data_IF_078939376513
#
_entry.id   IF_078939376513
#
_cell.length_a   1.000
_cell.length_b   1.000
_cell.length_c   1.000
_cell.angle_alpha   90.00
_cell.angle_beta   90.00
_cell.angle_gamma   90.00
#
_symmetry.space_group_name_H-M   'P 1'
#
loop_
_entity.id
_entity.type
_entity.pdbx_description
1 polymer ?
#
# COMPACT_ATOMS: atom_id res chain seq x y z
N UNK A 1 35.98 15.01 -2.67
CA UNK A 1 34.14 14.73 -2.91
C UNK A 1 34.26 13.15 -2.98
N UNK A 2 33.79 12.30 -2.14
CA UNK A 2 33.26 11.39 -2.23
C UNK A 2 31.97 11.27 -3.29
N UNK A 3 32.17 10.13 -4.42
CA UNK A 3 30.98 10.34 -5.61
C UNK A 3 29.89 9.59 -4.75
N UNK A 4 28.45 10.07 -4.67
CA UNK A 4 27.58 9.44 -4.29
C UNK A 4 27.89 7.65 -4.85
N UNK A 5 26.97 7.09 -3.81
CA UNK A 5 26.67 5.53 -4.98
C UNK A 5 25.16 5.64 -4.95
N UNK A 6 25.07 5.33 -6.36
CA UNK A 6 23.73 5.28 -7.24
C UNK A 6 22.71 4.19 -6.66
N UNK A 7 21.68 4.31 -6.74
CA UNK A 7 20.25 3.42 -6.10
C UNK A 7 19.27 3.65 -7.21
N UNK A 8 19.23 3.00 -8.45
CA UNK A 8 17.95 2.97 -8.52
C UNK A 8 17.04 2.34 -7.96
N UNK A 9 15.95 2.67 -7.98
CA UNK A 9 14.69 2.52 -6.66
C UNK A 9 13.31 2.96 -7.89
N UNK A 10 12.43 1.63 -7.91
CA UNK A 10 10.90 1.77 -8.68
C UNK A 10 10.00 1.69 -7.72
N UNK A 11 9.41 2.56 -7.83
CA UNK A 11 8.06 3.21 -6.96
C UNK A 11 6.58 2.35 -7.83
N UNK A 12 5.97 1.82 -6.74
CA UNK A 12 4.79 0.72 -7.57
C UNK A 12 3.40 1.83 -7.61
N UNK A 13 3.52 2.58 -7.11
CA UNK A 13 2.05 3.60 -6.44
C UNK A 13 1.87 4.11 -7.89
N UNK A 14 2.59 4.10 -8.64
CA UNK A 14 2.35 4.80 -10.28
C UNK A 14 2.08 6.42 -9.56
N UNK A 15 1.72 7.03 -10.63
CA UNK A 15 1.60 8.36 -10.67
C UNK A 15 0.24 8.88 -9.07
N UNK A 16 0.09 8.72 -8.65
CA UNK A 16 -0.82 8.57 -8.01
C UNK A 16 0.10 8.46 -6.13
N UNK A 17 0.73 9.59 -5.50
CA UNK A 17 1.40 9.32 -4.16
C UNK A 17 -0.15 9.47 -2.74
N UNK A 18 0.45 8.07 -2.26
CA UNK A 18 -0.15 7.49 -0.94
C UNK A 18 0.42 8.33 0.06
N UNK A 19 -0.06 8.10 1.01
CA UNK A 19 0.22 8.74 2.88
C UNK A 19 1.64 7.46 2.80
N UNK A 20 2.01 6.19 2.26
CA UNK A 20 2.95 5.31 2.38
C UNK A 20 3.61 5.64 1.26
N UNK A 21 4.09 6.64 0.31
CA UNK A 21 4.76 7.30 -0.52
C UNK A 21 5.61 8.55 -0.04
N UNK A 22 4.90 8.74 1.05
CA UNK A 22 5.78 10.02 2.27
C UNK A 22 6.89 9.86 2.75
N UNK A 23 7.15 9.33 2.98
CA UNK A 23 8.52 8.69 3.65
C UNK A 23 9.52 8.43 2.47
N UNK A 24 9.30 8.12 0.98
CA UNK A 24 10.47 7.70 -0.27
C UNK A 24 10.73 9.30 -0.38
N UNK A 25 9.35 9.88 -0.49
CA UNK A 25 9.19 11.53 -1.36
C UNK A 25 9.94 12.23 -0.49
N UNK A 26 9.88 12.58 1.26
CA UNK A 26 10.26 13.05 2.16
C UNK A 26 12.10 12.43 2.21
N UNK A 27 12.44 11.29 1.83
CA UNK A 27 13.67 11.16 1.80
C UNK A 27 14.42 11.82 0.75
N UNK A 28 14.02 11.98 -0.68
CA UNK A 28 14.46 12.60 -1.70
C UNK A 28 14.17 14.41 -0.92
N UNK A 29 13.56 14.88 -0.85
CA UNK A 29 13.35 16.50 -0.55
C UNK A 29 13.93 16.82 0.13
N UNK A 30 13.86 16.20 1.42
CA UNK A 30 14.77 16.92 2.53
C UNK A 30 16.55 16.05 2.20
N UNK A 31 17.04 15.55 1.30
CA UNK A 31 18.32 15.53 1.09
C UNK A 31 18.62 13.88 2.26
N UNK A 32 18.03 13.08 2.63
CA UNK A 32 17.94 11.74 3.46
C UNK A 32 18.79 11.12 3.27
N UNK A 33 19.01 11.22 1.79
CA UNK A 33 19.75 9.73 1.09
C UNK A 33 20.88 10.58 0.90
N UNK A 34 21.17 11.16 0.36
CA UNK A 34 22.60 12.26 -0.20
C UNK A 34 23.23 12.72 1.22
N UNK A 35 22.63 12.99 2.47
CA UNK A 35 23.53 12.56 3.74
C UNK A 35 23.87 10.89 3.97
N UNK A 36 23.23 10.27 3.72
CA UNK A 36 24.12 8.74 3.24
C UNK A 36 25.07 8.47 2.66
N UNK A 37 25.11 9.98 1.74
CA UNK A 37 26.12 9.16 0.41
C UNK A 37 25.43 8.17 -0.87
N UNK A 38 24.13 8.39 -0.47
CA UNK A 38 23.44 8.02 -1.71
C UNK A 38 23.22 9.09 -3.15
N UNK A 39 22.96 8.25 -3.97
CA UNK A 39 22.21 8.97 -5.24
C UNK A 39 21.33 8.44 -5.80
N UNK A 40 19.59 8.59 -5.31
CA UNK A 40 18.49 7.51 -5.64
C UNK A 40 17.60 8.03 -6.63
N UNK A 41 17.81 7.40 -7.58
CA UNK A 41 17.14 7.85 -9.40
C UNK A 41 15.50 7.03 -8.85
N UNK A 42 14.79 7.50 -9.06
CA UNK A 42 13.03 7.32 -9.11
C UNK A 42 12.61 6.97 -10.72
N UNK A 43 12.29 5.50 -10.61
CA UNK A 43 11.43 5.09 -12.04
C UNK A 43 10.46 4.85 -11.26
N UNK A 44 9.14 5.69 -11.56
CA UNK A 44 7.67 5.46 -11.73
C UNK A 44 7.45 4.26 -12.94
N UNK A 45 6.44 3.42 -11.93
CA UNK A 45 5.95 2.13 -12.88
C UNK A 45 4.52 2.02 -12.44
N UNK A 46 4.15 1.30 -12.88
CA UNK A 46 2.78 0.67 -13.07
C UNK A 46 2.08 -0.31 -12.03
N UNK A 47 1.96 0.16 -10.71
CA UNK A 47 1.82 -1.27 -9.74
C UNK A 47 3.18 -2.30 -8.92
N UNK A 48 2.96 -2.42 -8.26
CA UNK A 48 3.85 -3.78 -7.08
C UNK A 48 4.53 -4.50 -8.09
N UNK A 49 4.06 -5.50 -8.73
CA UNK A 49 4.30 -6.83 -9.48
C UNK A 49 5.29 -6.33 -10.53
N UNK A 50 4.53 -4.65 -10.84
CA UNK A 50 5.57 -4.41 -12.11
C UNK A 50 7.22 -3.72 -11.72
N UNK A 51 7.17 -3.48 -10.36
CA UNK A 51 8.10 -2.61 -9.71
C UNK A 51 8.87 -3.95 -9.35
N UNK A 52 8.52 -5.03 -9.02
CA UNK A 52 9.65 -5.89 -8.28
C UNK A 52 9.94 -6.74 -9.57
N UNK A 53 9.30 -6.99 -10.90
CA UNK A 53 9.48 -7.37 -11.74
C UNK A 53 10.59 -6.44 -12.24
N UNK A 54 10.61 -5.24 -12.34
CA UNK A 54 12.33 -4.11 -12.96
C UNK A 54 13.32 -4.27 -11.99
N UNK A 55 12.95 -5.28 -10.67
CA UNK A 55 14.16 -5.35 -10.01
C UNK A 55 14.93 -7.01 -10.10
N UNK A 56 13.74 -7.99 -10.57
CA UNK A 56 14.34 -9.37 -11.32
C UNK A 56 14.90 -9.59 -12.34
N UNK A 57 14.42 -8.08 -13.25
CA UNK A 57 14.93 -7.76 -14.55
C UNK A 57 16.16 -6.85 -14.71
N UNK A 58 16.63 -6.86 -13.59
CA UNK A 58 17.88 -5.84 -13.09
C UNK A 58 17.88 -4.01 -13.74
N UNK A 59 16.60 -4.07 -13.73
CA UNK A 59 16.67 -2.32 -14.51
C UNK A 59 16.64 -1.92 -13.72
N UNK A 60 16.30 -1.75 -12.43
CA UNK A 60 16.17 -1.07 -10.62
C UNK A 60 17.09 -1.86 -9.66
N UNK A 61 17.69 -1.21 -9.07
CA UNK A 61 18.00 -1.84 -7.95
C UNK A 61 17.29 -2.69 -6.71
N UNK A 62 15.93 -1.71 -6.51
CA UNK A 62 15.59 -2.00 -5.38
C UNK A 62 13.30 -1.26 -5.69
N UNK A 63 13.27 -1.99 -5.31
CA UNK A 63 11.27 -1.76 -5.38
C UNK A 63 11.02 -1.07 -4.68
N UNK A 64 10.11 -0.43 -4.32
CA UNK A 64 8.91 0.32 -3.40
C UNK A 64 7.56 0.11 -3.45
N UNK A 65 6.97 -0.49 -2.40
CA UNK A 65 5.02 -1.15 -3.20
C UNK A 65 4.70 -1.79 -2.02
N UNK A 66 3.59 -2.40 -2.26
CA UNK A 66 2.48 -3.17 -1.32
C UNK A 66 3.06 -4.27 -1.38
N UNK A 67 3.03 -4.99 0.19
CA UNK A 67 3.76 -6.50 0.36
C UNK A 67 3.58 -7.43 -0.75
N UNK A 68 1.82 -7.55 -1.19
CA UNK A 68 1.32 -8.36 -1.52
C UNK A 68 2.20 -9.22 -3.22
N UNK A 69 2.60 -8.38 -4.13
CA UNK A 69 3.44 -8.91 -5.09
C UNK A 69 4.35 -9.27 -4.41
N UNK A 70 5.41 -8.76 -3.52
CA UNK A 70 6.52 -9.17 -3.18
C UNK A 70 6.51 -11.07 -2.50
N UNK A 71 5.62 -11.29 -1.73
CA UNK A 71 4.75 -12.36 -1.33
C UNK A 71 4.73 -13.73 -2.23
N UNK A 72 3.63 -12.69 -3.41
CA UNK A 72 3.50 -13.88 -4.58
C UNK A 72 4.81 -14.36 -5.45
N UNK A 73 5.46 -13.12 -5.32
CA UNK A 73 6.81 -13.59 -6.41
C UNK A 73 7.77 -14.65 -5.64
N UNK A 74 7.65 -15.00 -4.28
CA UNK A 74 8.12 -15.26 -3.51
C UNK A 74 7.52 -16.71 -3.41
N UNK A 75 6.55 -16.74 -3.43
CA UNK A 75 5.82 -17.93 -3.44
C UNK A 75 5.68 -18.86 -4.44
N UNK A 76 6.14 -18.17 -5.99
CA UNK A 76 6.55 -18.69 -7.16
C UNK A 76 8.41 -19.23 -7.82
N UNK A 77 9.10 -18.63 -6.16
CA UNK A 77 9.90 -19.17 -6.22
C UNK A 77 10.84 -18.29 -6.77
N UNK A 78 10.62 -17.26 -6.47
CA UNK A 78 11.52 -15.57 -7.07
C UNK A 78 12.48 -15.15 -5.80
N UNK A 79 13.59 -15.11 -6.47
CA UNK A 79 14.80 -14.67 -5.35
C UNK A 79 14.64 -13.31 -4.42
N UNK A 80 13.97 -12.86 -4.40
CA UNK A 80 13.05 -11.80 -3.50
C UNK A 80 13.28 -11.86 -2.41
N UNK A 81 14.12 -10.37 -1.53
CA UNK A 81 13.86 -10.61 -0.13
C UNK A 81 13.45 -8.82 0.07
N UNK A 82 12.50 -8.88 1.07
CA UNK A 82 12.40 -7.61 1.66
C UNK A 82 13.30 -7.07 2.80
N UNK A 83 13.22 -5.75 2.83
CA UNK A 83 14.89 -4.95 3.42
C UNK A 83 13.74 -4.37 4.62
N UNK A 84 12.77 -3.62 4.15
CA UNK A 84 12.06 -2.61 5.74
C UNK A 84 11.04 -2.56 5.10
N UNK A 85 9.80 -2.74 6.55
CA UNK A 85 8.34 -2.16 6.04
C UNK A 85 7.98 -0.93 6.87
N UNK A 86 7.50 0.11 6.45
CA UNK A 86 7.30 1.31 6.67
C UNK A 86 5.96 1.20 7.40
N UNK A 87 5.16 0.48 7.22
CA UNK A 87 3.80 0.53 7.72
C UNK A 87 3.38 -0.88 8.20
N UNK A 88 3.28 -1.03 9.63
CA UNK A 88 2.41 -1.88 10.63
C UNK A 88 0.85 -2.22 9.77
N UNK A 89 0.43 -1.34 9.25
CA UNK A 89 -1.06 -1.39 9.24
C UNK A 89 -1.19 -0.79 7.85
N UNK A 90 -2.04 -1.52 6.80
CA UNK A 90 -2.90 -0.32 6.09
C UNK A 90 -3.61 0.62 6.62
N UNK A 91 -3.29 1.70 5.93
CA UNK A 91 -3.88 3.11 6.15
C UNK A 91 -5.46 3.01 5.36
N UNK A 92 -6.58 1.96 5.89
CA UNK A 92 -7.74 1.96 5.11
C UNK A 92 -8.92 2.41 6.08
N UNK A 93 -9.37 2.56 5.26
CA UNK A 93 -11.34 2.70 5.83
C UNK A 93 -12.58 1.62 5.07
N UNK A 94 -12.89 0.91 6.20
CA UNK A 94 -14.35 0.38 6.13
C UNK A 94 -15.64 1.69 5.27
N UNK A 95 -15.46 1.71 3.94
CA UNK A 95 -16.88 2.45 3.85
C UNK A 95 -17.46 1.73 2.90
N UNK A 96 -19.24 2.47 3.04
CA UNK A 96 -20.35 1.75 2.97
C UNK A 96 -21.03 2.80 2.04
N UNK A 97 -22.41 2.58 1.56
CA UNK A 97 -22.94 3.41 0.67
C UNK A 97 -24.20 3.39 1.96
N UNK A 98 -24.95 4.73 1.52
CA UNK A 98 -26.16 4.89 2.05
C UNK A 98 -26.62 3.83 2.66
N UNK A 99 -27.49 3.69 4.13
CA UNK A 99 -28.15 2.73 4.41
C UNK A 99 -27.58 1.47 5.42
N UNK A 100 -26.37 1.68 4.97
CA UNK A 100 -25.55 0.37 6.03
C UNK A 100 -24.62 1.00 6.88
N UNK A 101 -25.08 0.94 8.06
CA UNK A 101 -24.34 1.91 9.10
C UNK A 101 -24.21 0.71 10.45
N UNK A 102 -24.09 -0.98 10.09
CA UNK A 102 -23.89 -1.60 11.38
C UNK A 102 -23.01 -3.22 10.30
N UNK A 103 -22.21 -3.43 11.02
CA UNK A 103 -21.62 -4.90 10.86
C UNK A 103 -22.07 -5.39 10.20
N UNK A 104 -23.45 -6.07 11.25
CA UNK A 104 -24.42 -7.00 11.11
C UNK A 104 -24.82 -7.31 9.50
N UNK A 105 -25.31 -5.77 9.09
CA UNK A 105 -25.63 -5.92 7.39
C UNK A 105 -24.46 -5.83 6.53
N UNK A 106 -23.52 -6.33 6.64
CA UNK A 106 -22.27 -6.69 5.56
C UNK A 106 -22.10 -8.10 5.22
N UNK A 107 -23.60 -9.00 5.50
CA UNK A 107 -24.27 -10.76 5.02
C UNK A 107 -24.55 -10.34 3.22
N UNK A 108 -24.21 -10.95 2.98
CA UNK A 108 -24.84 -11.08 1.88
C UNK A 108 -25.18 -9.35 0.14
N UNK A 109 -23.93 -8.46 0.80
CA UNK A 109 -23.64 -7.54 -0.09
C UNK A 109 -22.48 -7.73 -1.00
N UNK A 110 -22.66 -6.26 -1.94
CA UNK A 110 -21.33 -6.12 -2.44
C UNK A 110 -20.50 -5.45 -2.27
N UNK A 111 -19.17 -6.00 -2.75
CA UNK A 111 -17.82 -5.51 -1.94
C UNK A 111 -16.93 -4.88 -3.32
N UNK A 112 -16.56 -4.17 -3.62
CA UNK A 112 -15.54 -3.48 -4.61
C UNK A 112 -14.34 -3.41 -4.05
N UNK A 113 -13.63 -4.07 -5.36
CA UNK A 113 -11.88 -4.70 -5.51
C UNK A 113 -11.25 -3.75 -6.67
N UNK A 114 -10.09 -3.99 -6.28
CA UNK A 114 -9.30 -3.51 -7.41
C UNK A 114 -9.51 -4.65 -8.37
N UNK A 115 -8.90 -6.06 -7.91
CA UNK A 115 -9.23 -6.61 -8.45
C UNK A 115 -8.79 -8.23 -8.10
N UNK A 116 -9.49 -9.37 -8.63
CA UNK A 116 -9.51 -10.79 -8.09
C UNK A 116 -7.80 -10.92 -7.44
N UNK A 117 -7.22 -11.19 -6.39
CA UNK A 117 -5.53 -11.25 -5.87
C UNK A 117 -4.92 -9.90 -6.04
N UNK A 118 -5.86 -9.08 -5.91
CA UNK A 118 -5.15 -7.26 -5.22
C UNK A 118 -5.25 -7.30 -3.86
N UNK A 119 -4.55 -6.53 -3.44
CA UNK A 119 -4.35 -6.37 -2.21
C UNK A 119 -5.86 -6.12 -1.49
N UNK A 120 -6.23 -5.20 -2.05
CA UNK A 120 -7.73 -4.86 -1.71
C UNK A 120 -8.85 -5.88 -1.38
N UNK A 121 -8.46 -7.15 -2.40
CA UNK A 121 -9.11 -8.42 -2.22
C UNK A 121 -8.93 -9.41 -1.40
N UNK A 122 -7.40 -8.82 -0.40
CA UNK A 122 -6.60 -10.27 0.66
C UNK A 122 -7.17 -9.30 1.93
N UNK A 123 -7.06 -8.01 1.66
CA UNK A 123 -7.54 -7.17 3.14
C UNK A 123 -9.15 -7.58 3.12
N UNK A 124 -9.96 -7.39 2.80
CA UNK A 124 -11.32 -7.68 2.69
C UNK A 124 -11.73 -8.74 3.01
N UNK A 125 -10.96 -10.06 2.34
CA UNK A 125 -11.51 -11.10 3.22
C UNK A 125 -10.25 -11.51 4.52
N UNK A 126 -9.55 -10.80 4.95
CA UNK A 126 -9.37 -10.50 6.25
C UNK A 126 -10.11 -9.86 6.83
N UNK A 127 -11.28 -9.11 6.66
CA UNK A 127 -12.02 -8.36 7.44
C UNK A 127 -13.43 -9.34 7.19
N UNK A 128 -13.79 -9.63 6.53
CA UNK A 128 -14.94 -10.60 6.35
C UNK A 128 -14.61 -12.09 7.27
N UNK A 129 -13.54 -12.29 7.59
CA UNK A 129 -13.20 -13.60 8.25
C UNK A 129 -13.01 -13.05 9.56
N UNK A 130 -12.25 -12.21 9.84
CA UNK A 130 -12.46 -10.99 10.92
C UNK A 130 -13.90 -11.11 12.03
N UNK A 131 -14.57 -10.58 11.18
CA UNK A 131 -16.28 -10.58 11.59
C UNK A 131 -17.25 -11.89 11.44
N UNK A 132 -16.42 -13.25 11.41
CA UNK A 132 -17.13 -14.47 10.84
C UNK A 132 -18.10 -14.28 9.97
N UNK A 133 -18.08 -13.80 8.98
CA UNK A 133 -18.34 -13.66 7.20
C UNK A 133 -18.26 -14.72 6.22
N UNK A 134 -18.83 -15.87 6.22
CA UNK A 134 -18.50 -16.53 5.10
C UNK A 134 -17.58 -16.04 3.98
N UNK A 135 -17.22 -16.60 2.95
CA UNK A 135 -16.35 -15.63 1.60
C UNK A 135 -16.99 -15.94 0.96
N UNK A 136 -18.36 -17.14 0.89
CA UNK A 136 -18.89 -17.04 0.41
C UNK A 136 -20.81 -16.34 0.12
N UNK A 137 -20.64 -15.59 1.10
CA UNK A 137 -21.92 -15.03 1.80
C UNK A 137 -21.10 -13.63 0.83
N UNK A 138 -20.52 -13.55 0.48
CA UNK A 138 -20.39 -11.64 -0.31
C UNK A 138 -20.06 -11.88 -1.79
N UNK A 139 -20.62 -10.71 -2.53
CA UNK A 139 -20.64 -10.16 -3.78
C UNK A 139 -19.38 -9.94 -4.84
N UNK A 140 -17.95 -10.38 -4.58
CA UNK A 140 -17.15 -10.04 -4.56
C UNK A 140 -17.13 -9.52 -5.98
N UNK A 141 -16.69 -7.81 -6.56
CA UNK A 141 -16.75 -7.30 -7.75
C UNK A 141 -15.53 -6.66 -8.18
N UNK A 142 -14.70 -7.35 -8.60
CA UNK A 142 -13.55 -6.46 -9.49
C UNK A 142 -13.91 -5.48 -10.30
N UNK A 143 -13.88 -4.27 -9.61
CA UNK A 143 -14.41 -2.66 -9.74
C UNK A 143 -13.59 -1.66 -10.40
N UNK A 144 -12.45 -2.02 -9.83
CA UNK A 144 -10.88 -0.73 -10.61
C UNK A 144 -10.23 -0.20 -9.60
N UNK A 145 -9.53 0.69 -9.63
CA UNK A 145 -8.52 1.49 -8.66
C UNK A 145 -10.25 2.44 -7.90
N UNK A 146 -9.38 2.84 -6.69
CA UNK A 146 -10.43 4.05 -5.48
C UNK A 146 -11.31 4.70 -6.59
N UNK A 147 -10.81 5.76 -7.39
CA UNK A 147 -11.66 6.89 -7.81
C UNK A 147 -13.30 5.88 -8.47
N UNK A 148 -12.76 5.18 -8.91
CA UNK A 148 -14.01 3.73 -9.39
C UNK A 148 -14.90 3.14 -8.72
N UNK A 149 -14.50 2.66 -7.77
CA UNK A 149 -15.13 2.35 -6.68
C UNK A 149 -15.91 3.18 -5.54
N UNK A 150 -15.67 4.20 -5.61
CA UNK A 150 -15.56 5.40 -4.66
C UNK A 150 -17.26 6.16 -5.47
N UNK A 151 -17.18 6.27 -7.11
CA UNK A 151 -18.36 6.73 -7.79
C UNK A 151 -19.27 5.45 -8.00
N UNK A 152 -19.09 4.20 -7.77
CA UNK A 152 -20.25 3.22 -7.64
C UNK A 152 -20.66 3.34 -6.54
N UNK A 153 -19.64 3.31 -5.00
CA UNK A 153 -20.42 3.65 -3.51
C UNK A 153 -21.60 4.70 -3.94
N UNK A 154 -20.70 5.77 -4.23
CA UNK A 154 -21.91 6.56 -4.32
C UNK A 154 -22.68 6.94 -5.22
N UNK A 155 -22.86 6.36 -6.34
CA UNK A 155 -24.13 5.66 -6.89
C UNK A 155 -24.73 4.37 -6.22
N UNK A 156 -24.98 3.90 -5.63
CA UNK A 156 -25.39 2.81 -4.60
C UNK A 156 -25.69 1.36 -5.19
N UNK A 157 -24.64 1.38 -6.35
CA UNK A 157 -24.19 0.31 -7.26
C UNK A 157 -23.24 -0.76 -6.89
N UNK A 158 -22.61 -0.64 -5.76
CA UNK A 158 -21.92 -1.53 -4.58
C UNK A 158 -22.32 -1.19 -3.35
N UNK A 159 -21.53 -1.61 -2.51
CA UNK A 159 -22.34 -1.37 -1.15
C UNK A 159 -21.22 -1.10 -0.15
N UNK A 160 -20.29 -1.68 -0.10
CA UNK A 160 -19.29 -2.22 -0.02
C UNK A 160 -17.94 -1.57 -0.12
N UNK A 161 -16.58 -1.04 0.00
CA UNK A 161 -15.42 -0.78 -0.32
C UNK A 161 -14.29 -0.26 0.36
N UNK A 162 -13.12 -1.25 0.92
CA UNK A 162 -12.12 -0.70 1.44
C UNK A 162 -11.36 0.65 0.89
N UNK A 163 -11.24 1.77 1.33
CA UNK A 163 -10.72 3.67 0.80
C UNK A 163 -10.05 3.56 2.01
N UNK A 164 -8.87 4.28 1.11
CA UNK A 164 -7.44 4.54 1.79
C UNK A 164 -8.07 6.34 2.66
N UNK A 165 -7.11 6.45 3.68
CA UNK A 165 -8.06 7.16 4.62
C UNK A 165 -7.42 8.51 4.34
N UNK A 166 -7.01 8.95 3.27
CA UNK A 166 -6.59 9.99 2.33
C UNK A 166 -8.42 10.44 1.80
N UNK A 167 -8.52 9.30 0.85
CA UNK A 167 -9.74 9.26 0.15
C UNK A 167 -11.02 9.45 0.75
N UNK A 168 -10.79 8.88 1.84
CA UNK A 168 -11.66 9.05 2.78
C UNK A 168 -12.40 10.23 3.48
N UNK A 169 -10.75 10.96 3.69
CA UNK A 169 -11.14 12.30 4.32
C UNK A 169 -11.83 13.43 2.88
N UNK A 170 -11.11 12.70 2.29
CA UNK A 170 -11.70 14.05 1.10
C UNK A 170 -13.34 13.88 0.98
N UNK A 171 -13.48 12.24 0.93
CA UNK A 171 -15.07 12.38 0.94
C UNK A 171 -15.76 12.70 1.78
N UNK A 172 -15.32 12.61 3.38
CA UNK A 172 -15.95 13.23 4.62
C UNK A 172 -15.93 14.75 4.67
N UNK A 173 -15.11 15.53 3.34
CA UNK A 173 -15.40 17.04 3.58
C UNK A 173 -16.42 17.34 2.72
N UNK A 174 -16.91 16.56 1.97
CA UNK A 174 -18.62 16.91 1.29
C UNK A 174 -19.84 16.12 2.38
N UNK A 175 -19.64 16.96 3.53
CA UNK A 175 -20.72 16.86 4.41
C UNK A 175 -22.03 16.19 3.74
N UNK A 176 -23.03 15.16 3.63
CA UNK A 176 -23.84 14.76 3.26
C UNK A 176 -24.01 14.05 1.42
N UNK A 177 -22.55 13.20 1.15
CA UNK A 177 -22.55 12.65 0.33
C UNK A 177 -22.96 11.11 -0.09
N UNK A 178 -24.33 10.89 1.27
CA UNK A 178 -24.49 9.16 1.56
C UNK A 178 -23.15 8.43 2.04
N UNK A 179 -22.50 8.81 1.88
CA UNK A 179 -21.82 7.71 2.20
C UNK A 179 -21.07 7.41 4.17
N UNK A 180 -20.93 5.94 4.02
CA UNK A 180 -20.29 5.83 5.41
C UNK A 180 -19.19 4.98 6.13
N UNK A 181 -18.53 5.48 6.77
CA UNK A 181 -17.18 5.18 7.35
C UNK A 181 -17.60 4.08 8.01
N UNK A 182 -17.83 2.93 8.14
CA UNK A 182 -18.42 1.90 9.49
C UNK A 182 -17.02 1.73 9.61
N UNK A 183 -15.77 1.18 9.88
CA UNK A 183 -14.84 1.02 10.90
C UNK A 183 -13.82 1.81 9.93
N UNK A 184 -13.53 2.85 10.99
CA UNK A 184 -12.12 3.73 10.70
C UNK A 184 -11.06 2.78 10.70
N UNK A 185 -9.67 3.51 10.22
CA UNK A 185 -8.09 2.86 10.52
C UNK A 185 -8.14 2.34 11.80
N UNK A 186 -8.35 2.99 12.90
CA UNK A 186 -7.91 2.61 14.07
C UNK A 186 -8.74 1.36 14.39
N UNK A 187 -9.70 0.82 13.89
CA UNK A 187 -10.67 -0.01 14.14
C UNK A 187 -10.63 -0.80 13.72
N UNK A 188 -10.16 -0.73 12.04
CA UNK A 188 -10.05 -1.86 11.17
C UNK A 188 -8.48 -2.53 11.28
N UNK A 189 -7.21 -1.28 11.65
CA UNK A 189 -6.25 -2.17 12.26
C UNK A 189 -6.35 -2.89 13.79
N UNK A 190 -7.10 -3.00 14.58
CA UNK A 190 -7.49 -3.54 15.73
C UNK A 190 -8.08 -5.22 15.27
N UNK A 191 -9.27 -4.88 14.09
CA UNK A 191 -9.89 -6.23 13.85
C UNK A 191 -8.87 -6.81 13.09
N UNK A 192 -8.11 -6.71 11.81
CA UNK A 192 -7.23 -7.27 10.88
C UNK A 192 -6.11 -7.41 11.52
N UNK A 193 -5.28 -8.59 11.83
CA UNK A 193 -3.69 -8.42 11.79
C UNK A 193 -2.84 -7.49 11.58
N UNK A 194 -2.08 -7.48 12.42
CA UNK A 194 -0.93 -6.64 11.12
C UNK A 194 -0.12 -6.96 10.02
N UNK A 195 -0.62 -6.02 9.27
CA UNK A 195 0.27 -6.19 7.93
C UNK A 195 0.74 -4.99 7.07
N UNK A 196 1.93 -5.52 7.31
CA UNK A 196 3.05 -4.92 6.86
C UNK A 196 2.75 -4.28 5.10
N UNK A 197 2.80 -3.21 5.13
CA UNK A 197 2.76 -2.25 3.78
C UNK A 197 3.81 -0.86 3.45
N UNK A 198 3.91 -0.71 2.43
CA UNK A 198 5.28 0.08 1.86
C UNK A 198 6.39 -0.33 2.14
N UNK A 199 6.73 -1.33 1.50
CA UNK A 199 8.31 -2.78 1.54
C UNK A 199 9.46 -2.07 0.60
N UNK A 200 10.59 -2.39 0.68
CA UNK A 200 11.52 -1.67 -0.08
C UNK A 200 12.01 -3.44 -0.03
N UNK A 201 11.98 -3.85 -1.01
CA UNK A 201 12.09 -5.14 -1.70
C UNK A 201 13.35 -5.25 -3.03
N UNK A 202 14.39 -6.06 -2.84
CA UNK A 202 15.01 -6.77 -3.70
C UNK A 202 15.23 -7.89 -3.77
N UNK A 203 16.55 -8.53 -4.95
CA UNK A 203 16.81 -9.59 -5.03
C UNK A 203 18.02 -10.21 -3.89
N UNK A 204 17.90 -11.21 -3.70
CA UNK A 204 18.82 -12.32 -2.68
C UNK A 204 20.10 -11.96 -2.93
N UNK A 205 20.59 -11.48 -4.42
CA UNK A 205 22.19 -11.29 -5.35
C UNK A 205 22.30 -9.85 -4.56
N UNK A 206 21.54 -9.15 -4.90
CA UNK A 206 21.48 -7.57 -4.88
C UNK A 206 21.87 -7.37 -3.04
N UNK A 207 20.58 -7.88 -2.54
CA UNK A 207 21.07 -8.20 -0.85
C UNK A 207 22.31 -8.01 -0.48
N UNK A 208 22.64 -9.13 -1.07
CA UNK A 208 24.00 -9.80 -0.28
C UNK A 208 25.55 -9.22 -1.03
N UNK A 209 25.52 -8.76 -2.22
CA UNK A 209 26.44 -7.60 -2.61
C UNK A 209 26.42 -5.94 -2.12
N UNK A 210 25.29 -6.10 -1.55
CA UNK A 210 25.15 -4.65 -1.61
C UNK A 210 24.34 -3.96 -0.21
N UNK A 211 24.95 -4.55 1.25
CA UNK A 211 23.74 -4.23 2.17
C UNK A 211 24.47 -3.09 2.68
N UNK A 212 25.29 -2.82 2.69
CA UNK A 212 25.60 -1.27 3.29
C UNK A 212 25.32 0.11 2.45
N UNK A 213 24.84 -0.44 1.55
CA UNK A 213 23.93 0.63 0.93
C UNK A 213 22.88 0.60 1.12
N UNK A 214 22.03 -0.78 1.03
CA UNK A 214 20.75 -0.80 1.44
C UNK A 214 20.44 -0.37 3.15
N UNK A 215 21.73 -0.62 4.37
CA UNK A 215 21.36 -0.36 5.30
C UNK A 215 21.49 1.35 5.04
N UNK A 216 22.41 2.16 4.34
CA UNK A 216 22.15 3.70 4.29
C UNK A 216 20.71 4.00 3.40
N UNK A 217 20.18 3.66 2.79
CA UNK A 217 18.54 3.60 1.96
C UNK A 217 18.21 3.48 3.02
N UNK A 218 17.85 2.84 4.42
CA UNK A 218 17.11 2.56 4.93
C UNK A 218 16.89 3.53 6.29
N UNK A 219 18.62 3.97 6.61
CA UNK A 219 18.25 5.24 7.78
C UNK A 219 17.84 6.40 7.32
N UNK A 220 18.24 6.52 6.03
CA UNK A 220 17.73 7.83 5.37
C UNK A 220 16.13 7.63 5.31
N UNK A 221 15.64 6.65 5.39
CA UNK A 221 13.73 6.46 5.00
C UNK A 221 13.71 6.79 6.70
N UNK A 222 14.05 6.19 7.42
CA UNK A 222 13.85 6.17 8.74
C UNK A 222 13.89 7.87 9.52
N UNK A 223 15.14 8.40 8.66
CA UNK A 223 15.70 9.70 8.57
C UNK A 223 14.18 10.76 8.58
N UNK A 224 14.42 10.50 7.32
CA UNK A 224 12.29 10.76 6.62
C UNK A 224 11.21 10.56 7.36
N UNK A 225 11.22 9.68 7.52
CA UNK A 225 9.73 9.69 8.63
C UNK A 225 10.09 9.96 9.78
N UNK A 226 11.01 10.27 10.38
CA UNK A 226 10.76 10.84 11.70
C UNK A 226 10.56 12.21 11.84
N UNK A 227 11.25 13.18 10.16
CA UNK A 227 11.09 14.56 10.14
C UNK A 227 9.65 14.81 9.70
N UNK A 228 9.14 13.74 9.36
CA UNK A 228 7.37 13.74 9.22
C UNK A 228 6.71 13.86 10.01
N UNK A 229 6.83 13.57 11.38
CA UNK A 229 6.53 13.37 12.37
C UNK A 229 6.21 14.06 13.60
N UNK A 230 7.74 15.09 13.17
CA UNK A 230 8.14 15.84 14.48
C UNK A 230 8.31 16.96 14.05
N UNK A 231 6.91 17.28 13.03
CA UNK A 231 6.12 18.66 12.89
C UNK A 231 5.03 19.11 13.25
#
# INVERSE_FOLDING_TARGET
>A
MTKNLPIRLAAGSGPTFGVDDLACAAATHLGCWEEEGLDVTWTPVHGGVAAMRAVLDDVVDVSYGGLGPVLRLASEGEPVRIIVSMARALAQNLVTREGITSLDQLRGVSWALDGFGALSHHMARLVVRALEIGEDEIDWQAVGPPPERIERLLAGSIDVSLIRVEEAAALNSDAGNGLHTLLGFAELKDLVPVQPHGVLATTEAYERAHQDELHRLTRGMIRASRALNDD
#
